data_IF_198948573031
#
_entry.id   IF_198948573031
#
_cell.length_a   1.000
_cell.length_b   1.000
_cell.length_c   1.000
_cell.angle_alpha   90.00
_cell.angle_beta   90.00
_cell.angle_gamma   90.00
#
_symmetry.space_group_name_H-M   'P 1'
#
loop_
_entity.id
_entity.type
_entity.pdbx_description
1 polymer ?
#
# COMPACT_ATOMS: atom_id res chain seq x y z
N UNK A 1 5.93 -9.74 29.79
CA UNK A 1 5.66 -8.59 30.15
C UNK A 1 4.88 -8.68 31.32
N UNK A 2 3.63 -9.08 31.82
CA UNK A 2 2.27 -8.79 33.02
C UNK A 2 2.93 -9.98 34.15
N UNK A 3 3.92 -10.97 33.99
CA UNK A 3 4.00 -12.25 34.91
C UNK A 3 6.06 -11.98 35.00
N UNK A 4 6.28 -11.38 34.18
CA UNK A 4 7.81 -11.86 34.05
C UNK A 4 8.47 -10.12 33.84
N UNK A 5 7.71 -8.64 34.03
CA UNK A 5 8.32 -7.73 33.66
C UNK A 5 8.83 -7.68 32.55
N UNK A 6 8.78 -6.02 31.87
CA UNK A 6 8.93 -5.65 30.71
C UNK A 6 10.32 -6.08 30.20
N UNK A 7 11.68 -5.81 31.33
CA UNK A 7 12.64 -6.75 31.07
C UNK A 7 12.25 -7.84 30.21
N UNK A 8 11.60 -8.91 30.36
CA UNK A 8 11.70 -9.88 29.72
C UNK A 8 11.45 -9.93 28.31
N UNK A 9 11.11 -8.76 27.70
CA UNK A 9 10.94 -8.75 26.21
C UNK A 9 12.10 -8.58 25.55
N UNK A 10 13.31 -7.99 26.45
CA UNK A 10 14.65 -8.06 25.73
C UNK A 10 15.23 -9.58 25.18
N UNK A 11 14.69 -10.48 25.99
CA UNK A 11 15.19 -11.62 25.11
C UNK A 11 14.31 -12.12 23.93
N UNK A 12 13.27 -11.22 23.99
CA UNK A 12 12.68 -11.98 22.54
C UNK A 12 13.03 -10.85 21.48
N UNK A 13 13.51 -9.54 21.99
CA UNK A 13 13.84 -8.20 21.14
C UNK A 13 14.44 -8.22 20.03
N UNK A 14 15.81 -9.53 19.80
CA UNK A 14 16.43 -10.03 18.87
C UNK A 14 15.40 -10.85 17.46
N UNK A 15 14.39 -11.38 18.17
CA UNK A 15 13.43 -11.84 17.14
C UNK A 15 12.49 -11.36 16.29
N UNK A 16 12.17 -10.01 16.90
CA UNK A 16 11.43 -9.31 16.48
C UNK A 16 12.17 -8.47 15.50
N UNK A 17 13.13 -8.09 14.90
CA UNK A 17 14.23 -8.01 14.18
C UNK A 17 13.63 -7.50 12.62
N UNK A 18 12.78 -9.10 12.18
CA UNK A 18 11.99 -9.35 11.04
C UNK A 18 10.70 -8.37 10.63
N UNK A 19 10.44 -7.78 11.98
CA UNK A 19 9.58 -6.92 12.18
C UNK A 19 9.81 -5.44 12.13
N UNK A 20 10.09 -4.65 11.30
CA UNK A 20 10.61 -3.60 11.74
C UNK A 20 10.06 -2.46 12.89
N UNK A 21 8.53 -2.42 12.14
CA UNK A 21 7.68 -1.74 12.89
C UNK A 21 6.95 -2.03 14.07
N UNK A 22 7.07 -3.52 14.35
CA UNK A 22 6.83 -4.42 15.33
C UNK A 22 7.94 -3.83 16.81
N UNK A 23 9.22 -3.88 15.90
CA UNK A 23 10.54 -4.30 17.19
C UNK A 23 10.20 -2.82 17.43
N UNK A 24 10.26 -1.88 16.72
CA UNK A 24 10.28 -0.17 16.87
C UNK A 24 8.96 0.27 18.54
N UNK A 25 8.09 0.13 18.03
CA UNK A 25 7.12 -0.53 19.18
C UNK A 25 7.80 -0.69 20.36
N UNK A 26 8.42 -1.82 20.86
CA UNK A 26 8.37 -3.15 21.87
C UNK A 26 9.97 -2.02 22.30
N UNK A 27 11.13 -1.29 21.54
CA UNK A 27 11.68 -0.93 21.73
C UNK A 27 11.01 0.17 22.58
N UNK A 28 10.93 1.19 22.33
CA UNK A 28 10.21 2.02 22.76
C UNK A 28 9.39 1.61 24.24
N UNK A 29 8.74 0.96 24.30
CA UNK A 29 8.24 -0.22 25.43
C UNK A 29 9.17 -0.42 27.10
N UNK A 30 10.25 -0.61 26.38
CA UNK A 30 11.72 -1.57 26.79
C UNK A 30 12.02 -0.20 27.55
N UNK A 31 12.33 0.66 26.57
CA UNK A 31 13.19 1.74 27.37
C UNK A 31 12.24 3.22 27.99
N UNK A 32 11.01 2.47 28.49
CA UNK A 32 10.18 2.58 29.38
C UNK A 32 9.01 4.44 29.04
N UNK A 33 9.48 4.00 27.32
CA UNK A 33 8.05 4.86 26.81
C UNK A 33 6.73 4.07 27.55
N UNK A 34 5.93 5.49 28.13
CA UNK A 34 4.16 5.54 28.43
C UNK A 34 3.53 4.80 26.88
N UNK A 35 2.91 3.79 27.43
CA UNK A 35 2.25 3.07 26.35
C UNK A 35 1.11 4.49 25.18
N UNK A 36 0.75 5.06 26.06
CA UNK A 36 -0.13 6.39 25.39
C UNK A 36 0.59 7.24 24.41
N UNK A 37 2.33 7.22 24.84
CA UNK A 37 2.99 8.20 23.90
C UNK A 37 3.39 7.26 22.81
N UNK A 38 3.94 5.76 23.47
CA UNK A 38 3.89 4.97 22.27
C UNK A 38 3.31 4.70 21.12
N UNK A 39 1.53 4.71 21.45
CA UNK A 39 0.74 4.85 20.46
C UNK A 39 0.32 5.97 19.54
N UNK A 40 0.92 7.53 20.47
CA UNK A 40 1.02 8.16 19.31
C UNK A 40 1.98 8.30 18.48
N UNK A 41 3.20 8.03 18.82
CA UNK A 41 4.81 7.95 17.94
C UNK A 41 4.34 7.12 16.99
N UNK A 42 3.57 5.85 16.95
CA UNK A 42 3.77 4.65 15.87
C UNK A 42 2.16 4.84 15.00
N UNK A 43 1.49 5.71 15.77
CA UNK A 43 -0.15 5.83 14.83
C UNK A 43 0.64 7.30 14.20
N UNK A 44 2.03 8.15 13.98
CA UNK A 44 1.83 8.94 13.30
C UNK A 44 2.82 8.60 12.25
N UNK A 45 3.55 7.49 12.76
CA UNK A 45 4.76 6.58 11.63
C UNK A 45 3.56 6.07 10.71
N UNK A 46 2.69 5.40 10.95
CA UNK A 46 1.54 4.63 10.23
C UNK A 46 0.97 5.29 9.08
N UNK A 47 0.21 6.32 9.59
CA UNK A 47 -0.32 7.75 8.90
C UNK A 47 1.13 8.24 7.84
N UNK A 48 1.95 8.48 7.90
CA UNK A 48 2.85 9.05 7.19
C UNK A 48 3.29 8.13 6.00
N UNK A 49 3.35 6.67 6.02
CA UNK A 49 3.63 5.53 5.74
C UNK A 49 2.24 5.18 4.97
N UNK A 50 0.97 5.23 5.28
CA UNK A 50 0.00 5.44 4.30
C UNK A 50 -0.33 6.47 3.56
N UNK A 51 0.30 7.65 3.88
CA UNK A 51 0.54 9.16 2.80
C UNK A 51 1.19 8.94 2.04
N UNK A 52 3.03 7.84 2.46
CA UNK A 52 3.59 7.61 0.96
C UNK A 52 2.54 6.90 -0.03
N UNK A 53 2.06 5.67 0.39
CA UNK A 53 1.67 4.46 -0.04
C UNK A 53 0.47 5.14 -1.38
N UNK A 54 0.10 6.32 -0.43
CA UNK A 54 -1.39 6.89 -1.11
C UNK A 54 -0.94 7.67 -2.51
N UNK A 55 0.47 8.32 -2.36
CA UNK A 55 1.54 8.84 -3.30
C UNK A 55 1.51 8.10 -4.63
N UNK A 56 2.42 7.30 -4.14
CA UNK A 56 2.65 6.13 -4.85
C UNK A 56 1.58 5.88 -5.74
N UNK A 57 0.63 5.16 -5.38
CA UNK A 57 -0.89 4.70 -5.97
C UNK A 57 -1.38 5.90 -6.70
N UNK A 58 -1.63 6.73 -6.37
CA UNK A 58 -1.79 7.85 -7.13
C UNK A 58 -1.43 8.47 -8.54
N UNK A 59 0.44 8.14 -8.91
CA UNK A 59 0.84 7.97 -9.75
C UNK A 59 0.73 7.40 -10.70
N UNK A 60 0.16 6.33 -10.19
CA UNK A 60 0.04 5.07 -11.41
C UNK A 60 -1.33 5.29 -12.00
N UNK A 61 -2.18 5.77 -10.92
CA UNK A 61 -3.90 6.10 -10.81
C UNK A 61 -3.53 6.99 -12.42
N UNK A 62 -2.88 8.20 -12.10
CA UNK A 62 -2.71 9.31 -13.49
C UNK A 62 -2.16 8.56 -14.22
N UNK A 63 -1.32 8.25 -14.41
CA UNK A 63 -0.68 7.54 -15.30
C UNK A 63 -1.14 6.73 -16.09
N UNK A 64 -2.46 5.49 -15.79
CA UNK A 64 -3.41 5.07 -16.09
C UNK A 64 -4.75 6.05 -17.14
N UNK A 65 -4.78 6.99 -16.49
CA UNK A 65 -5.70 8.16 -16.63
C UNK A 65 -5.43 9.01 -18.23
N UNK A 66 -3.89 9.06 -18.34
CA UNK A 66 -3.25 10.17 -19.20
C UNK A 66 -3.07 8.74 -20.36
N UNK A 67 -2.70 7.81 -19.92
CA UNK A 67 -2.21 6.89 -21.30
C UNK A 67 -3.15 6.54 -22.74
N UNK A 68 -4.45 6.82 -22.22
CA UNK A 68 -5.30 6.68 -23.41
C UNK A 68 -5.31 8.28 -23.95
N UNK A 69 -5.59 8.78 -23.42
CA UNK A 69 -5.62 10.63 -24.25
C UNK A 69 -3.71 10.61 -25.08
N UNK A 70 -2.85 10.15 -24.74
CA UNK A 70 -1.89 9.54 -25.71
C UNK A 70 -1.75 9.08 -26.52
N UNK A 71 -3.01 8.18 -26.24
CA UNK A 71 -3.03 7.14 -27.69
C UNK A 71 -3.96 7.85 -28.32
N UNK A 72 -4.57 8.61 -28.16
CA UNK A 72 -5.44 10.05 -28.70
C UNK A 72 -4.43 10.87 -29.51
N UNK A 73 -3.67 11.35 -28.59
CA UNK A 73 -2.26 12.33 -29.48
C UNK A 73 -1.62 11.45 -30.81
N UNK A 74 -1.46 9.97 -30.70
CA UNK A 74 -0.82 9.18 -32.09
C UNK A 74 -2.04 9.50 -33.23
N UNK A 75 -2.82 9.41 -32.43
CA UNK A 75 -4.35 9.29 -34.19
C UNK A 75 -4.29 10.36 -34.69
N UNK A 76 -3.68 11.64 -33.91
CA UNK A 76 -3.83 13.04 -34.61
C UNK A 76 -2.18 13.23 -35.33
N UNK A 77 -1.34 12.48 -34.84
CA UNK A 77 -0.08 12.73 -35.51
C UNK A 77 -0.10 11.90 -37.34
N UNK A 78 -0.76 10.21 -36.79
CA UNK A 78 -0.99 9.41 -37.85
C UNK A 78 -2.11 9.93 -38.67
N UNK A 79 -3.09 11.02 -38.60
CA UNK A 79 -4.02 11.72 -39.33
C UNK A 79 -3.53 12.46 -40.28
N UNK A 80 -2.47 13.60 -39.49
CA UNK A 80 -1.95 14.34 -40.07
C UNK A 80 -0.83 14.27 -41.21
N UNK A 81 -0.09 12.72 -41.04
CA UNK A 81 0.65 12.06 -41.90
C UNK A 81 0.05 11.82 -43.04
N UNK A 82 -1.06 11.17 -42.67
CA UNK A 82 -1.93 10.29 -43.63
C UNK A 82 -2.45 11.80 -44.65
N UNK A 83 -2.90 13.22 -44.35
CA UNK A 83 -3.34 14.24 -45.10
C UNK A 83 -2.30 14.90 -45.29
N UNK A 84 -1.02 14.69 -44.87
CA UNK A 84 0.19 15.28 -45.71
C UNK A 84 0.71 14.57 -47.16
N UNK A 85 0.36 13.41 -47.10
CA UNK A 85 0.90 12.91 -48.51
C UNK A 85 -0.42 11.64 -49.01
N UNK A 86 -1.45 12.69 -49.28
CA UNK A 86 -2.47 12.34 -50.00
C UNK A 86 -2.62 11.90 -51.38
N UNK A 87 -1.59 12.39 -52.26
CA UNK A 87 -1.16 12.25 -53.43
C UNK A 87 -0.52 11.02 -53.80
N UNK A 88 -0.02 10.53 -52.57
CA UNK A 88 0.05 8.59 -52.97
C UNK A 88 -1.04 7.87 -51.92
N UNK A 89 -1.20 7.03 -52.79
CA UNK A 89 -2.56 6.19 -52.12
C UNK A 89 -1.66 4.67 -51.68
N UNK A 90 -0.24 4.64 -51.64
CA UNK A 90 0.58 3.41 -51.37
C UNK A 90 1.03 4.38 -49.85
N UNK A 91 1.02 5.37 -49.34
CA UNK A 91 1.00 5.87 -47.70
C UNK A 91 -0.32 5.79 -46.84
N UNK A 92 -1.53 5.59 -47.65
CA UNK A 92 -2.39 5.78 -46.66
C UNK A 92 -2.96 4.37 -45.35
N UNK A 93 -2.28 3.34 -45.92
CA UNK A 93 -2.32 2.13 -45.59
C UNK A 93 -1.43 2.36 -44.01
N UNK A 94 0.33 2.81 -44.14
CA UNK A 94 1.00 2.56 -43.29
C UNK A 94 0.76 3.50 -42.02
N UNK A 95 0.22 5.32 -42.64
CA UNK A 95 0.01 6.45 -41.74
C UNK A 95 -1.37 5.54 -40.90
N UNK A 96 -2.38 4.82 -41.59
CA UNK A 96 -3.70 4.59 -40.77
C UNK A 96 -3.19 3.35 -39.97
N UNK A 97 -2.72 2.49 -39.88
CA UNK A 97 -2.03 1.55 -39.13
C UNK A 97 -0.81 2.18 -38.13
N UNK A 98 -0.41 3.25 -37.66
CA UNK A 98 0.24 3.75 -36.96
C UNK A 98 -0.48 4.54 -36.19
N UNK A 99 -2.00 5.33 -36.64
CA UNK A 99 -2.96 5.86 -35.60
C UNK A 99 -3.09 4.69 -34.96
N UNK A 100 -4.11 3.48 -35.76
CA UNK A 100 -4.77 2.22 -34.58
C UNK A 100 -3.86 1.91 -33.29
N UNK A 101 -2.33 1.60 -33.96
CA UNK A 101 -1.77 0.90 -32.86
C UNK A 101 -1.78 1.58 -31.51
N UNK A 102 -1.35 3.21 -31.78
CA UNK A 102 -1.53 4.24 -30.73
C UNK A 102 -2.40 4.28 -29.55
N UNK A 103 -3.87 3.94 -30.48
CA UNK A 103 -4.63 3.81 -29.77
C UNK A 103 -4.47 2.93 -29.08
N UNK A 104 -4.77 1.21 -29.66
CA UNK A 104 -4.28 0.27 -29.21
C UNK A 104 -3.31 0.23 -27.92
N UNK A 105 -2.32 0.94 -28.07
CA UNK A 105 -1.11 0.78 -26.94
C UNK A 105 -1.63 1.63 -25.79
N UNK A 106 -2.53 2.57 -25.97
CA UNK A 106 -2.56 3.40 -25.19
C UNK A 106 -3.55 2.65 -24.07
N UNK A 107 -4.78 2.24 -24.66
CA UNK A 107 -5.72 1.48 -24.10
C UNK A 107 -5.01 0.05 -23.10
N UNK A 108 -4.32 -0.65 -23.79
CA UNK A 108 -3.18 -1.64 -23.36
C UNK A 108 -2.95 -1.22 -22.20
N UNK A 109 -1.92 -0.12 -22.25
CA UNK A 109 -0.97 0.37 -21.06
C UNK A 109 -2.39 0.57 -19.92
N UNK A 110 -2.91 1.51 -20.39
CA UNK A 110 -4.00 1.96 -19.35
C UNK A 110 -4.75 1.45 -18.34
N UNK A 111 -5.58 -0.10 -18.93
CA UNK A 111 -6.19 -0.70 -18.53
C UNK A 111 -5.67 -2.64 -18.00
N UNK A 112 -4.50 -2.87 -19.06
CA UNK A 112 -3.61 -3.73 -18.88
C UNK A 112 -2.57 -3.86 -17.72
N UNK A 113 -2.28 -2.86 -17.53
CA UNK A 113 -0.57 -2.51 -16.85
C UNK A 113 -1.13 -1.36 -15.71
N UNK A 114 -1.25 -0.43 -15.71
CA UNK A 114 -1.22 0.55 -14.81
C UNK A 114 -2.41 0.63 -14.25
N UNK A 115 -3.76 0.54 -14.56
CA UNK A 115 -4.72 0.26 -13.49
C UNK A 115 -4.88 -1.00 -12.60
N UNK A 116 -4.51 -2.35 -12.87
CA UNK A 116 -4.12 -3.66 -12.37
C UNK A 116 -3.36 -3.27 -10.76
N UNK A 117 -2.08 -2.33 -12.04
CA UNK A 117 -1.10 -2.30 -10.78
C UNK A 117 -1.18 -1.32 -9.67
N UNK A 118 -2.10 -0.31 -9.60
CA UNK A 118 -2.57 0.49 -9.11
C UNK A 118 -3.12 -0.16 -7.89
N UNK A 119 -4.38 -1.03 -8.64
CA UNK A 119 -5.05 -1.57 -7.74
C UNK A 119 -4.42 -2.57 -6.65
N UNK A 120 -3.48 -3.22 -7.41
CA UNK A 120 -1.89 -3.85 -6.57
C UNK A 120 -1.79 -3.41 -5.36
N UNK A 121 -1.08 -2.22 -5.59
CA UNK A 121 -0.64 -0.94 -4.50
C UNK A 121 -1.46 -1.01 -3.45
N UNK A 122 -2.84 -0.81 -3.83
CA UNK A 122 -4.03 -0.26 -2.77
C UNK A 122 -3.83 -1.62 -2.07
N UNK A 123 -4.19 -2.29 -3.03
CA UNK A 123 -4.49 -3.97 -2.10
C UNK A 123 -3.28 -3.67 -0.76
N UNK A 124 -2.39 -3.68 -1.33
CA UNK A 124 -0.80 -4.38 -0.47
C UNK A 124 -0.76 -2.82 0.67
N UNK A 125 -1.05 -1.69 0.52
CA UNK A 125 -1.04 -0.88 1.56
C UNK A 125 -2.71 -0.94 2.20
N UNK A 126 -3.41 -1.64 2.11
CA UNK A 126 -4.61 -1.89 3.05
C UNK A 126 -4.10 -2.96 4.17
N UNK A 127 -3.59 -4.14 3.76
CA UNK A 127 -3.10 -5.18 4.18
C UNK A 127 -2.03 -5.01 5.35
N UNK A 128 -0.85 -3.85 4.74
CA UNK A 128 0.02 -3.57 5.63
C UNK A 128 -0.69 -2.61 6.72
N UNK A 129 -1.41 -1.62 6.67
CA UNK A 129 -2.17 -0.77 7.29
C UNK A 129 -2.80 -1.67 8.36
N UNK A 130 -3.33 -2.71 8.23
CA UNK A 130 -4.02 -3.57 9.07
C UNK A 130 -3.01 -3.93 9.75
N UNK A 131 -1.92 -5.24 9.38
CA UNK A 131 -1.03 -5.69 10.66
C UNK A 131 -0.16 -4.51 11.05
N UNK A 132 0.14 -3.18 10.62
CA UNK A 132 0.88 -2.06 11.55
C UNK A 132 -0.19 -2.00 12.89
N UNK A 133 -1.48 -1.88 12.34
CA UNK A 133 -2.38 -1.82 13.56
C UNK A 133 -2.34 -2.65 15.07
N UNK A 134 -2.17 -4.06 14.04
CA UNK A 134 -2.71 -4.96 14.76
C UNK A 134 -0.99 -4.91 16.10
N UNK A 135 0.18 -4.73 15.31
CA UNK A 135 1.56 -4.36 15.91
C UNK A 135 1.46 -3.17 16.66
N UNK A 136 0.83 -1.87 16.51
CA UNK A 136 0.08 -0.93 17.48
C UNK A 136 -0.67 -1.34 18.57
N UNK A 137 -1.38 -2.11 18.33
CA UNK A 137 -2.11 -2.51 19.98
C UNK A 137 -1.69 -3.69 20.93
N UNK A 138 -0.86 -4.32 19.61
CA UNK A 138 -0.05 -5.05 20.78
C UNK A 138 1.12 -4.60 21.46
N UNK A 139 2.17 -3.47 21.21
CA UNK A 139 3.10 -2.82 21.51
C UNK A 139 2.13 -1.55 22.44
N UNK A 140 1.22 -1.27 22.38
CA UNK A 140 0.69 -0.09 23.11
C UNK A 140 -0.23 -0.63 24.51
N UNK A 141 -0.81 -2.04 24.21
CA UNK A 141 -1.00 -2.58 24.90
C UNK A 141 -0.09 -3.27 26.09
N UNK A 142 1.27 -3.70 25.94
CA UNK A 142 2.04 -4.15 26.40
C UNK A 142 2.47 -2.93 27.64
N UNK A 143 2.92 -1.67 26.80
CA UNK A 143 3.24 -0.40 27.32
C UNK A 143 2.76 -0.23 28.62
N UNK A 144 0.89 -0.30 28.59
CA UNK A 144 0.07 -0.37 29.67
C UNK A 144 -0.28 -1.67 30.31
N UNK A 145 0.61 -2.27 30.35
CA UNK A 145 0.42 -3.58 30.95
C UNK A 145 -0.88 -4.24 30.88
N UNK A 146 -1.99 -3.90 30.08
CA UNK A 146 -3.41 -4.22 30.00
C UNK A 146 -3.60 -5.89 30.32
N UNK A 147 -4.79 -6.04 30.77
CA UNK A 147 -5.16 -7.64 30.84
C UNK A 147 -4.94 -8.61 29.57
N UNK A 148 -4.68 -9.67 29.18
CA UNK A 148 -4.19 -10.20 28.10
C UNK A 148 -5.75 -10.77 27.59
N UNK A 149 -6.68 -10.71 28.19
CA UNK A 149 -8.41 -10.66 27.55
C UNK A 149 -8.64 -9.56 26.71
N UNK A 150 -8.00 -8.52 27.43
CA UNK A 150 -8.56 -7.48 27.10
C UNK A 150 -7.77 -7.17 25.49
N UNK A 151 -6.38 -7.40 25.16
CA UNK A 151 -6.16 -7.60 24.27
C UNK A 151 -6.53 -8.34 23.08
N UNK A 152 -6.87 -9.76 23.35
CA UNK A 152 -7.73 -10.43 22.46
C UNK A 152 -9.00 -9.58 22.21
N UNK A 153 -9.41 -9.29 23.40
CA UNK A 153 -10.93 -7.85 22.61
C UNK A 153 -10.98 -7.54 21.32
N UNK A 154 -9.82 -6.42 21.67
CA UNK A 154 -9.25 -5.24 20.89
C UNK A 154 -8.56 -6.24 19.12
N UNK A 155 -7.68 -6.72 19.78
CA UNK A 155 -7.15 -7.99 18.60
C UNK A 155 -8.06 -8.09 17.49
N UNK A 156 -9.29 -8.65 18.29
CA UNK A 156 -10.89 -9.42 17.29
C UNK A 156 -11.19 -8.15 16.71
N UNK A 157 -11.59 -7.25 17.39
CA UNK A 157 -12.06 -5.95 16.76
C UNK A 157 -11.75 -5.40 15.21
N UNK A 158 -10.38 -5.70 14.78
CA UNK A 158 -9.62 -5.33 13.51
C UNK A 158 -9.21 -6.12 13.07
N UNK A 159 -9.39 -7.58 13.25
CA UNK A 159 -9.33 -8.90 12.81
C UNK A 159 -10.19 -9.40 11.83
N UNK A 160 -10.54 -9.67 10.80
CA UNK A 160 -11.80 -10.50 10.01
C UNK A 160 -11.94 -11.49 10.14
N UNK A 161 -13.49 -12.02 10.38
CA UNK A 161 -13.71 -13.15 11.22
C UNK A 161 -13.07 -14.55 11.10
N UNK A 162 -12.74 -14.67 10.09
CA UNK A 162 -12.17 -16.32 10.02
C UNK A 162 -10.47 -15.86 10.28
N UNK A 163 -9.67 -14.45 11.05
CA UNK A 163 -8.64 -14.78 11.63
C UNK A 163 -8.98 -14.40 13.17
N UNK A 164 -9.84 -14.43 13.86
CA UNK A 164 -10.16 -13.71 15.46
C UNK A 164 -9.73 -15.18 15.87
N UNK A 165 -8.81 -14.44 17.22
CA UNK A 165 -7.79 -15.32 17.71
C UNK A 165 -9.10 -15.62 19.10
N UNK A 166 -8.49 -17.41 19.90
CA UNK A 166 -9.55 -17.56 21.30
C UNK A 166 -8.24 -18.20 21.62
N UNK A 167 -7.82 -17.63 22.47
CA UNK A 167 -6.61 -17.96 23.21
C UNK A 167 -7.07 -18.27 24.52
N UNK A 168 -7.96 -17.39 24.79
CA UNK A 168 -8.42 -17.44 26.75
C UNK A 168 -10.11 -18.39 26.37
N UNK A 169 -10.63 -18.78 25.72
CA UNK A 169 -11.74 -19.83 25.76
C UNK A 169 -11.49 -21.65 25.76
#
# INVERSE_FOLDING_TARGET
>A
ARKQGILALQGIHGALKSEPFFHKGVSMVIDGTPGEEVESIMRRDMRATTQRHIKSTSVLRKAAEFAPAMGLIGTLIGLVQMLGNLDDPSTIGPSMAVALLTTFYGAVLANMVFSPLAAKLERNSVEEAMVNTVYLMGAASIGRQENPRRLEMLLNSVLPPDKRIRYFD
#
